data_IF_073694063743
#
_entry.id   IF_073694063743
#
_cell.length_a   1.000
_cell.length_b   1.000
_cell.length_c   1.000
_cell.angle_alpha   90.00
_cell.angle_beta   90.00
_cell.angle_gamma   90.00
#
_symmetry.space_group_name_H-M   'P 1'
#
loop_
_entity.id
_entity.type
_entity.pdbx_description
1 polymer ?
#
# COMPACT_ATOMS: atom_id res chain seq x y z
N UNK A 1 5.73 -31.02 -33.32
CA UNK A 1 5.60 -32.51 -33.53
C UNK A 1 7.21 -32.93 -33.41
N UNK A 2 7.30 -34.22 -32.80
CA UNK A 2 8.38 -34.65 -33.13
C UNK A 2 8.52 -36.23 -33.09
N UNK A 3 9.62 -36.65 -33.98
CA UNK A 3 9.19 -37.73 -34.46
C UNK A 3 10.85 -38.12 -33.56
N UNK A 4 10.74 -39.36 -32.71
CA UNK A 4 12.08 -39.78 -32.41
C UNK A 4 12.30 -40.93 -33.34
N UNK A 5 13.31 -41.37 -33.80
CA UNK A 5 13.80 -42.58 -34.63
C UNK A 5 15.04 -42.88 -34.13
N UNK A 6 14.81 -44.10 -34.43
CA UNK A 6 15.77 -44.97 -33.76
C UNK A 6 16.55 -46.08 -34.89
N UNK A 7 17.49 -45.60 -35.12
CA UNK A 7 18.30 -46.99 -34.97
C UNK A 7 18.95 -47.73 -36.13
N UNK A 8 19.47 -48.57 -36.61
CA UNK A 8 20.24 -48.74 -37.41
C UNK A 8 20.50 -48.55 -38.68
N UNK A 9 19.59 -47.27 -39.28
CA UNK A 9 19.39 -46.85 -40.67
C UNK A 9 20.29 -45.67 -40.72
N UNK A 10 21.02 -44.80 -39.51
CA UNK A 10 21.68 -43.70 -39.86
C UNK A 10 20.72 -42.77 -39.59
N UNK A 11 19.73 -42.60 -38.81
CA UNK A 11 18.71 -41.92 -38.24
C UNK A 11 18.97 -40.96 -37.27
N UNK A 12 18.65 -39.89 -37.55
CA UNK A 12 19.15 -38.42 -36.36
C UNK A 12 18.03 -38.69 -34.94
N UNK A 13 18.59 -38.44 -33.86
CA UNK A 13 17.49 -38.27 -32.63
C UNK A 13 17.28 -37.24 -32.72
N UNK A 14 16.32 -36.53 -32.94
CA UNK A 14 15.92 -35.22 -32.61
C UNK A 14 15.74 -34.85 -31.35
N UNK A 15 16.01 -34.48 -30.28
CA UNK A 15 16.39 -34.20 -29.13
C UNK A 15 15.39 -33.41 -28.65
N UNK A 16 14.26 -33.73 -28.29
CA UNK A 16 12.82 -32.69 -27.98
C UNK A 16 13.26 -31.50 -26.79
N UNK A 17 14.10 -31.51 -26.00
CA UNK A 17 14.71 -30.47 -25.64
C UNK A 17 15.80 -29.69 -25.90
N UNK A 18 16.08 -30.12 -26.69
CA UNK A 18 17.46 -29.21 -27.65
C UNK A 18 16.72 -28.36 -28.58
N UNK A 19 15.00 -29.00 -29.35
CA UNK A 19 14.56 -27.95 -29.64
C UNK A 19 13.60 -26.78 -29.15
N UNK A 20 12.76 -27.51 -28.43
CA UNK A 20 12.47 -26.39 -27.28
C UNK A 20 13.47 -24.99 -26.60
N UNK A 21 14.72 -25.34 -26.19
CA UNK A 21 15.68 -24.97 -25.87
C UNK A 21 15.71 -23.96 -27.07
N UNK A 22 16.26 -24.01 -28.24
CA UNK A 22 16.81 -23.35 -29.45
C UNK A 22 15.73 -22.40 -29.66
N UNK A 23 14.32 -23.03 -29.97
CA UNK A 23 13.22 -22.28 -30.42
C UNK A 23 12.99 -20.88 -28.60
N UNK A 24 13.35 -21.09 -27.48
CA UNK A 24 13.29 -20.13 -26.74
C UNK A 24 14.29 -19.15 -26.82
N UNK A 25 15.35 -19.81 -27.04
CA UNK A 25 16.69 -19.01 -27.28
C UNK A 25 16.00 -17.58 -28.84
N UNK A 26 15.51 -18.20 -29.53
CA UNK A 26 15.68 -17.56 -30.64
C UNK A 26 14.44 -16.64 -30.60
N UNK A 27 13.25 -17.18 -29.73
CA UNK A 27 12.39 -15.96 -29.55
C UNK A 27 12.91 -14.77 -28.74
N UNK A 28 13.68 -15.07 -27.36
CA UNK A 28 14.47 -13.99 -27.18
C UNK A 28 15.97 -13.07 -27.74
N UNK A 29 15.67 -13.70 -28.33
CA UNK A 29 16.80 -13.03 -29.41
C UNK A 29 15.68 -11.62 -30.69
N UNK A 30 14.60 -12.49 -30.63
CA UNK A 30 14.23 -11.58 -31.71
C UNK A 30 12.46 -10.66 -30.96
N UNK A 31 12.98 -10.62 -29.79
CA UNK A 31 12.48 -9.23 -28.73
C UNK A 31 12.80 -8.05 -29.50
N UNK A 32 12.38 -6.62 -30.04
CA UNK A 32 12.43 -6.11 -30.21
C UNK A 32 12.31 -5.01 -29.33
N UNK A 33 13.63 -4.22 -28.94
CA UNK A 33 14.04 -3.40 -27.55
C UNK A 33 13.27 -1.55 -27.79
N UNK A 34 13.09 -1.86 -29.21
CA UNK A 34 12.36 -0.41 -29.18
C UNK A 34 10.91 -0.27 -28.91
N UNK A 35 10.25 -1.50 -28.84
CA UNK A 35 8.92 -1.80 -28.60
C UNK A 35 8.40 -1.34 -27.52
N UNK A 36 7.16 -0.56 -27.46
CA UNK A 36 6.57 -0.36 -26.17
C UNK A 36 5.87 -1.56 -25.40
N UNK A 37 6.89 -1.54 -24.74
CA UNK A 37 6.31 -3.07 -23.42
C UNK A 37 7.43 -4.17 -23.99
N UNK A 38 8.33 -3.76 -24.18
CA UNK A 38 9.84 -4.90 -24.32
C UNK A 38 10.05 -5.93 -22.99
N UNK A 39 10.55 -4.48 -22.15
CA UNK A 39 10.56 -4.73 -20.74
C UNK A 39 9.38 -6.22 -20.05
N UNK A 40 8.42 -5.90 -20.32
CA UNK A 40 7.24 -7.11 -19.98
C UNK A 40 7.38 -8.44 -21.25
N UNK A 41 7.27 -8.50 -22.11
CA UNK A 41 7.81 -9.16 -23.09
C UNK A 41 9.59 -10.24 -22.41
N UNK A 42 10.23 -9.19 -22.39
CA UNK A 42 11.49 -9.90 -22.01
C UNK A 42 11.58 -10.38 -20.89
N UNK A 43 10.95 -10.04 -19.50
CA UNK A 43 10.77 -10.76 -18.58
C UNK A 43 9.57 -12.05 -18.30
N UNK A 44 8.68 -11.45 -19.13
CA UNK A 44 7.55 -12.78 -19.74
C UNK A 44 8.54 -13.94 -19.88
N UNK A 45 9.02 -13.99 -21.26
CA UNK A 45 10.41 -14.76 -21.77
C UNK A 45 10.88 -15.37 -20.46
N UNK A 46 12.07 -14.70 -20.57
CA UNK A 46 12.79 -14.79 -18.96
C UNK A 46 12.41 -15.79 -18.18
N UNK A 47 10.97 -16.03 -17.58
CA UNK A 47 10.33 -16.66 -16.25
C UNK A 47 10.14 -17.95 -17.19
N UNK A 48 9.92 -18.05 -18.74
CA UNK A 48 9.07 -19.25 -19.72
C UNK A 48 10.39 -19.80 -19.05
N UNK A 49 11.77 -19.51 -19.52
CA UNK A 49 12.67 -20.79 -19.14
C UNK A 49 12.94 -21.18 -18.07
N UNK A 50 12.39 -21.32 -16.72
CA UNK A 50 12.24 -21.42 -15.35
C UNK A 50 12.74 -23.26 -14.89
N UNK A 51 12.18 -24.04 -15.97
CA UNK A 51 11.78 -25.97 -15.91
C UNK A 51 13.30 -25.99 -16.07
N UNK A 52 13.92 -26.52 -16.56
CA UNK A 52 15.32 -26.69 -16.65
C UNK A 52 16.39 -26.80 -16.61
N UNK A 53 16.84 -25.52 -16.15
CA UNK A 53 18.08 -24.86 -15.80
C UNK A 53 18.58 -24.29 -17.31
N UNK A 54 17.66 -23.53 -18.01
CA UNK A 54 17.80 -23.05 -19.21
C UNK A 54 18.63 -21.70 -19.26
N UNK A 55 17.99 -20.61 -18.23
CA UNK A 55 18.27 -19.91 -17.69
C UNK A 55 20.02 -19.65 -17.67
N UNK A 56 20.61 -21.15 -16.62
CA UNK A 56 21.91 -20.98 -16.21
C UNK A 56 22.34 -21.24 -17.67
N UNK A 57 22.29 -22.18 -18.42
CA UNK A 57 22.89 -22.46 -19.67
C UNK A 57 23.08 -21.54 -21.04
N UNK A 58 21.67 -20.53 -20.64
CA UNK A 58 21.82 -19.36 -21.66
C UNK A 58 23.01 -18.38 -21.28
N UNK A 59 22.68 -18.09 -19.93
CA UNK A 59 24.10 -17.03 -19.34
C UNK A 59 25.46 -17.29 -19.30
N UNK A 60 25.98 -18.61 -19.11
CA UNK A 60 26.62 -19.65 -19.63
C UNK A 60 27.43 -19.77 -21.09
N UNK A 61 26.06 -19.59 -22.22
CA UNK A 61 26.69 -19.66 -23.67
C UNK A 61 27.71 -18.24 -23.92
N UNK A 62 28.62 -18.26 -24.16
CA UNK A 62 29.75 -17.02 -24.84
C UNK A 62 29.08 -16.52 -25.65
N UNK A 63 28.21 -17.09 -26.97
CA UNK A 63 27.78 -16.25 -28.23
C UNK A 63 26.42 -15.50 -27.56
N UNK A 64 25.56 -15.53 -26.61
CA UNK A 64 24.92 -14.87 -25.96
C UNK A 64 25.27 -13.42 -26.28
N UNK A 65 24.22 -12.90 -27.32
CA UNK A 65 24.70 -11.35 -27.64
C UNK A 65 23.31 -10.67 -26.71
N UNK A 66 22.11 -11.02 -26.46
CA UNK A 66 21.01 -10.58 -25.52
C UNK A 66 21.89 -9.59 -24.32
N UNK A 67 20.76 -9.11 -23.87
CA UNK A 67 20.52 -8.01 -22.30
C UNK A 67 21.47 -9.69 -21.03
N UNK A 68 22.15 -8.73 -20.30
CA UNK A 68 22.80 -9.21 -19.14
C UNK A 68 22.06 -9.96 -18.31
N UNK A 69 22.62 -11.01 -17.62
CA UNK A 69 21.63 -11.42 -16.60
C UNK A 69 21.24 -10.64 -15.48
N UNK A 70 21.84 -10.16 -15.04
CA UNK A 70 21.07 -8.50 -14.17
C UNK A 70 20.10 -8.30 -14.48
N UNK A 71 19.63 -7.66 -15.67
CA UNK A 71 18.31 -7.31 -16.20
C UNK A 71 17.48 -8.37 -16.69
N UNK A 72 18.01 -9.31 -16.89
CA UNK A 72 16.50 -10.61 -17.71
C UNK A 72 16.19 -10.75 -15.93
N UNK A 73 16.76 -11.16 -14.98
CA UNK A 73 16.31 -11.59 -13.45
C UNK A 73 15.76 -10.34 -13.21
N UNK A 74 15.80 -8.91 -13.40
CA UNK A 74 15.22 -7.72 -12.60
C UNK A 74 13.43 -7.81 -13.32
N UNK A 75 14.26 -8.17 -14.74
CA UNK A 75 12.56 -7.70 -15.51
C UNK A 75 11.93 -9.00 -14.85
N UNK A 76 12.35 -10.18 -14.99
CA UNK A 76 11.54 -11.45 -14.56
C UNK A 76 10.91 -11.33 -13.47
N UNK A 77 11.44 -10.56 -12.32
CA UNK A 77 11.65 -10.39 -10.99
C UNK A 77 9.48 -9.66 -11.00
N UNK A 78 9.79 -8.37 -11.67
CA UNK A 78 9.18 -7.61 -11.94
C UNK A 78 7.22 -8.10 -12.32
N UNK A 79 8.00 -8.93 -13.73
CA UNK A 79 7.11 -9.86 -14.84
C UNK A 79 6.42 -10.76 -13.61
N UNK A 80 6.94 -11.63 -12.51
CA UNK A 80 6.93 -12.43 -11.53
C UNK A 80 5.65 -11.85 -10.46
N UNK A 81 5.85 -10.60 -10.12
CA UNK A 81 5.05 -9.63 -8.96
C UNK A 81 3.66 -9.12 -9.30
N UNK A 82 3.73 -9.05 -10.94
CA UNK A 82 2.35 -8.55 -11.39
C UNK A 82 2.30 -8.99 -12.69
N UNK A 83 1.17 -10.04 -12.32
CA UNK A 83 -0.04 -10.61 -13.22
C UNK A 83 -0.29 -9.72 -14.46
N UNK A 84 -0.73 -10.48 -15.65
CA UNK A 84 -0.93 -9.20 -17.07
C UNK A 84 -2.39 -8.75 -16.64
N UNK A 85 -3.50 -9.23 -15.79
CA UNK A 85 -4.55 -8.25 -15.16
C UNK A 85 -4.06 -6.98 -14.04
N UNK A 86 -2.66 -6.86 -13.40
CA UNK A 86 -2.19 -6.06 -12.76
C UNK A 86 -1.51 -4.83 -13.74
N UNK A 87 -0.89 -5.02 -14.89
CA UNK A 87 0.04 -4.37 -15.53
C UNK A 87 -1.26 -3.49 -16.11
N UNK A 88 -0.72 -1.99 -15.64
CA UNK A 88 -1.78 -1.07 -15.54
C UNK A 88 -1.27 -0.25 -16.84
N UNK A 89 -1.79 -0.39 -18.38
CA UNK A 89 -1.46 0.17 -19.35
C UNK A 89 -1.34 1.61 -19.36
N UNK A 90 -1.86 2.76 -18.76
CA UNK A 90 -1.57 4.02 -18.50
C UNK A 90 -0.25 3.81 -17.95
N UNK A 91 0.38 2.99 -17.32
CA UNK A 91 1.57 3.26 -16.33
C UNK A 91 2.73 2.42 -17.28
N UNK A 92 4.62 3.16 -17.06
CA UNK A 92 5.13 2.28 -17.72
C UNK A 92 6.19 1.49 -16.85
N UNK A 93 6.61 0.26 -17.44
CA UNK A 93 7.41 -0.47 -16.49
C UNK A 93 7.96 -0.45 -15.30
N UNK A 94 8.73 1.00 -15.47
CA UNK A 94 9.43 1.30 -14.26
C UNK A 94 8.47 1.49 -13.53
N UNK A 95 7.35 2.35 -13.13
CA UNK A 95 6.36 2.13 -12.28
C UNK A 95 6.06 1.00 -11.44
N UNK A 96 5.93 0.02 -12.27
CA UNK A 96 5.59 -1.58 -11.50
C UNK A 96 7.07 -2.04 -10.90
N UNK A 97 8.12 -1.67 -11.15
CA UNK A 97 9.49 -2.01 -10.83
C UNK A 97 9.72 -1.41 -9.31
N UNK A 98 9.27 -0.19 -9.24
CA UNK A 98 9.53 1.13 -7.98
C UNK A 98 8.94 0.37 -6.99
N UNK A 99 7.25 -0.11 -7.05
CA UNK A 99 6.51 -0.46 -6.43
C UNK A 99 6.45 -2.14 -5.69
N UNK A 100 7.35 -2.85 -6.45
CA UNK A 100 7.48 -4.24 -6.59
C UNK A 100 8.03 -4.45 -5.20
N UNK A 101 8.45 -3.29 -4.19
CA UNK A 101 9.31 -3.86 -3.13
C UNK A 101 8.05 -4.10 -2.22
N UNK A 102 7.08 -3.07 -2.37
CA UNK A 102 5.69 -2.93 -0.73
C UNK A 102 4.90 -4.22 -0.71
N UNK A 103 4.36 -4.21 0.31
CA UNK A 103 2.90 -5.48 0.12
C UNK A 103 1.92 -5.02 -0.55
N UNK A 104 1.38 -5.82 -1.19
CA UNK A 104 0.25 -5.66 -2.39
C UNK A 104 -0.60 -4.68 -2.28
N UNK A 105 -1.48 -4.51 -1.24
CA UNK A 105 -2.44 -3.53 -0.88
C UNK A 105 -1.57 -2.46 -1.37
N UNK A 106 -0.59 -2.04 -0.85
CA UNK A 106 0.60 -0.71 -0.98
C UNK A 106 0.88 -0.69 -2.67
N UNK A 107 1.22 -1.52 -3.33
CA UNK A 107 1.38 -1.48 -4.74
C UNK A 107 0.55 -0.66 -5.29
N UNK A 108 -1.28 -1.55 -4.82
CA UNK A 108 -2.23 -1.09 -6.18
C UNK A 108 -2.35 0.01 -5.97
N UNK A 109 -2.42 0.80 -4.34
CA UNK A 109 -2.64 2.46 -3.70
C UNK A 109 -1.59 3.14 -4.82
N UNK A 110 -0.62 2.89 -4.58
CA UNK A 110 0.54 3.90 -4.93
C UNK A 110 0.42 4.04 -6.96
N UNK A 111 0.19 2.25 -7.27
CA UNK A 111 -0.09 2.67 -9.07
C UNK A 111 -1.66 3.12 -9.05
N UNK A 112 -2.73 2.93 -8.52
CA UNK A 112 -3.98 3.71 -8.58
C UNK A 112 -3.83 5.27 -8.28
N UNK A 113 -2.86 5.63 -7.29
CA UNK A 113 -2.37 7.08 -7.04
C UNK A 113 -1.57 7.80 -8.30
N UNK A 114 -1.01 7.45 -9.11
CA UNK A 114 0.15 7.30 -10.24
C UNK A 114 -1.14 7.08 -11.46
N UNK A 115 -1.78 6.57 -11.23
CA UNK A 115 -3.18 6.65 -12.94
C UNK A 115 -3.65 8.02 -12.62
N UNK A 116 -4.15 8.39 -10.87
CA UNK A 116 -5.15 9.51 -10.92
C UNK A 116 -4.39 11.10 -11.50
N UNK A 117 -3.02 10.94 -11.15
CA UNK A 117 -2.82 12.00 -10.26
C UNK A 117 -1.42 12.17 -11.15
N UNK A 118 -1.03 11.00 -12.45
CA UNK A 118 -0.31 11.30 -13.32
C UNK A 118 1.36 11.57 -12.59
N UNK A 119 1.67 11.17 -11.91
CA UNK A 119 2.79 11.05 -10.87
C UNK A 119 3.95 10.20 -12.05
N UNK A 120 5.24 11.28 -12.12
CA UNK A 120 6.47 10.48 -12.73
C UNK A 120 7.06 9.38 -11.70
N UNK A 121 8.08 8.90 -12.76
CA UNK A 121 8.87 7.44 -11.34
C UNK A 121 9.63 8.29 -10.54
N UNK A 122 10.04 9.17 -10.52
CA UNK A 122 10.80 10.02 -9.34
C UNK A 122 10.19 10.35 -8.08
N UNK A 123 8.56 10.71 -8.49
CA UNK A 123 7.47 11.28 -7.34
C UNK A 123 7.79 9.79 -6.63
N UNK A 124 7.07 8.61 -7.84
CA UNK A 124 6.83 7.93 -7.37
C UNK A 124 7.71 7.15 -6.08
N UNK A 125 9.32 7.02 -6.91
CA UNK A 125 9.89 6.62 -5.43
C UNK A 125 10.43 7.45 -4.38
N UNK A 126 9.86 8.81 -4.16
CA UNK A 126 9.62 9.48 -3.09
C UNK A 126 8.46 8.99 -2.28
N UNK A 127 7.20 8.70 -2.94
CA UNK A 127 6.30 7.91 -2.20
C UNK A 127 6.47 6.60 -1.93
N UNK A 128 7.36 5.61 -2.45
CA UNK A 128 7.54 4.27 -1.83
C UNK A 128 8.56 4.60 -0.50
N UNK A 129 9.57 5.91 -0.97
CA UNK A 129 10.24 5.49 0.33
C UNK A 129 9.84 5.88 1.46
N UNK A 130 8.67 6.81 1.58
CA UNK A 130 7.69 7.04 2.50
C UNK A 130 6.73 6.27 3.20
N UNK A 131 6.35 5.06 2.43
CA UNK A 131 5.79 3.96 3.00
C UNK A 131 6.64 3.45 3.21
N UNK A 132 8.09 2.79 2.69
CA UNK A 132 8.31 2.07 3.37
C UNK A 132 8.87 2.40 5.05
N UNK A 133 9.17 3.93 5.09
CA UNK A 133 9.47 4.28 6.39
C UNK A 133 8.29 4.04 7.35
N UNK A 134 7.10 4.42 7.04
CA UNK A 134 6.38 4.20 8.08
C UNK A 134 5.38 2.40 8.29
N UNK A 135 5.99 1.82 7.36
CA UNK A 135 6.09 0.57 7.36
C UNK A 135 6.87 -0.35 8.65
N UNK A 136 8.27 0.44 8.28
CA UNK A 136 8.89 -0.09 8.85
C UNK A 136 8.77 0.46 10.80
N UNK A 137 8.20 1.74 11.07
CA UNK A 137 7.86 1.44 12.02
C UNK A 137 6.45 1.30 12.71
N UNK A 138 6.26 0.46 11.99
CA UNK A 138 5.15 -0.18 12.46
C UNK A 138 3.44 0.67 12.32
N UNK A 139 3.47 1.29 11.19
CA UNK A 139 2.06 2.82 11.04
C UNK A 139 1.29 1.78 10.10
N UNK A 140 -0.07 1.43 10.43
CA UNK A 140 -1.33 1.72 9.26
C UNK A 140 -1.36 2.60 8.44
N UNK A 141 -1.83 1.88 7.32
CA UNK A 141 -2.56 2.94 6.35
C UNK A 141 -3.66 4.29 7.24
N UNK A 142 -4.68 3.28 7.72
CA UNK A 142 -5.19 4.51 8.39
C UNK A 142 -4.82 5.34 9.49
N UNK A 143 -3.68 4.76 9.79
CA UNK A 143 -2.77 5.73 11.12
C UNK A 143 -2.26 7.06 10.18
N UNK A 144 -1.56 6.74 8.84
CA UNK A 144 -1.09 7.08 8.19
C UNK A 144 -1.58 8.51 7.75
N UNK A 145 -3.12 8.42 7.25
CA UNK A 145 -4.25 9.05 7.02
C UNK A 145 -4.71 9.86 7.89
N UNK A 146 -4.67 9.22 8.94
CA UNK A 146 -5.33 10.38 10.25
C UNK A 146 -4.03 11.11 10.33
N UNK A 147 -2.59 11.03 10.41
CA UNK A 147 -1.39 11.77 10.71
C UNK A 147 -1.79 12.61 10.04
N UNK A 148 -1.60 12.55 8.31
CA UNK A 148 -1.94 13.73 7.57
C UNK A 148 -2.90 14.45 7.39
N UNK A 149 -4.20 14.01 7.94
CA UNK A 149 -5.27 14.91 8.50
C UNK A 149 -4.55 16.20 9.38
N UNK A 150 -4.01 15.43 10.34
CA UNK A 150 -3.95 16.70 11.32
C UNK A 150 -2.35 17.61 11.09
N UNK A 151 -1.59 16.81 10.53
CA UNK A 151 -0.24 17.43 10.08
C UNK A 151 -1.50 18.97 8.70
N UNK A 152 -2.30 18.84 8.20
CA UNK A 152 -2.93 19.36 7.46
C UNK A 152 -3.27 20.45 8.57
N UNK A 153 -3.68 20.50 9.39
CA UNK A 153 -4.62 20.89 10.90
C UNK A 153 -5.57 21.13 11.04
N UNK A 154 -6.50 19.36 10.41
CA UNK A 154 -7.58 19.04 10.55
C UNK A 154 -7.72 18.08 11.88
N UNK A 155 -8.77 17.28 12.52
CA UNK A 155 -8.86 16.70 13.49
C UNK A 155 -8.89 15.33 13.12
N UNK A 156 -8.18 14.46 13.83
CA UNK A 156 -8.70 12.83 13.91
C UNK A 156 -9.01 11.75 14.73
N UNK A 157 -9.61 10.84 15.08
CA UNK A 157 -9.59 10.18 16.48
C UNK A 157 -8.51 8.50 16.37
N UNK A 158 -7.98 8.89 17.18
CA UNK A 158 -7.52 7.17 18.28
C UNK A 158 -8.20 6.38 18.96
N UNK A 159 -7.86 5.18 18.77
CA UNK A 159 -8.35 4.19 19.91
C UNK A 159 -7.15 3.69 20.76
N UNK A 160 -7.27 4.17 22.03
CA UNK A 160 -6.01 3.35 23.02
C UNK A 160 -7.06 2.35 23.51
N UNK A 161 -7.56 1.47 22.95
CA UNK A 161 -8.00 0.34 23.63
C UNK A 161 -7.19 -0.51 23.69
N UNK A 162 -6.71 -1.78 24.32
CA UNK A 162 -5.07 -2.38 23.89
C UNK A 162 -5.89 -3.59 22.92
N UNK A 163 -4.80 -3.95 21.93
CA UNK A 163 -4.98 -5.15 21.02
C UNK A 163 -4.62 -6.48 21.59
N UNK A 164 -4.44 -7.21 20.51
CA UNK A 164 -4.60 -8.86 21.07
C UNK A 164 -2.72 -8.72 21.58
N UNK A 165 -1.95 -8.22 20.87
CA UNK A 165 -0.93 -7.59 21.24
C UNK A 165 -0.32 -6.89 22.73
N UNK A 166 -1.14 -6.64 23.34
CA UNK A 166 -1.16 -5.47 24.51
C UNK A 166 -0.51 -4.07 24.73
N UNK A 167 -0.65 -3.72 23.41
CA UNK A 167 -0.09 -2.19 23.15
C UNK A 167 -1.75 -1.49 22.37
N UNK A 168 -1.88 -0.18 22.63
CA UNK A 168 -2.99 0.30 22.69
C UNK A 168 -3.08 -0.30 20.95
N UNK A 169 -4.36 -0.13 20.07
CA UNK A 169 -4.36 -0.28 18.68
C UNK A 169 -3.78 0.37 17.35
N UNK A 170 -4.09 2.17 18.22
CA UNK A 170 -3.34 2.85 17.38
C UNK A 170 -2.34 3.69 18.20
N UNK A 171 -1.29 2.34 18.55
CA UNK A 171 0.32 2.45 19.34
C UNK A 171 0.86 3.73 18.53
N UNK A 172 1.30 3.29 16.81
CA UNK A 172 2.24 4.11 16.43
C UNK A 172 1.50 5.78 16.42
N UNK A 173 0.48 5.76 15.71
CA UNK A 173 -0.26 7.19 15.96
C UNK A 173 0.24 8.00 17.62
N UNK A 174 -0.05 7.38 18.64
CA UNK A 174 -0.49 7.90 19.92
C UNK A 174 0.77 8.06 20.48
N UNK A 175 1.89 7.45 20.35
CA UNK A 175 2.49 7.49 20.36
C UNK A 175 3.54 9.25 19.97
N UNK A 176 3.12 9.04 18.15
CA UNK A 176 3.26 10.41 17.58
C UNK A 176 3.01 11.29 17.87
N UNK A 177 1.76 11.52 18.48
CA UNK A 177 0.88 12.77 18.25
C UNK A 177 1.24 13.38 20.39
N UNK A 178 1.30 12.29 20.68
CA UNK A 178 2.27 12.76 22.60
C UNK A 178 3.50 13.18 21.85
N UNK A 179 4.48 12.95 21.24
CA UNK A 179 5.81 13.23 21.08
C UNK A 179 5.64 14.77 20.64
N UNK A 180 4.66 15.13 19.90
CA UNK A 180 4.19 16.34 19.21
C UNK A 180 3.41 17.19 20.09
N UNK A 181 2.81 16.90 20.84
CA UNK A 181 1.85 17.71 22.02
C UNK A 181 0.26 17.69 21.34
N UNK A 182 -0.14 16.61 20.38
CA UNK A 182 -0.92 16.91 19.73
C UNK A 182 -2.62 15.89 20.05
N UNK A 183 -2.24 15.02 21.08
CA UNK A 183 -2.93 14.19 21.87
C UNK A 183 -4.16 15.36 22.77
N UNK A 184 -5.74 14.85 22.30
CA UNK A 184 -6.16 15.29 23.46
C UNK A 184 -7.37 14.18 24.21
N UNK A 185 -7.35 13.75 25.13
CA UNK A 185 -7.90 12.35 25.70
C UNK A 185 -9.27 13.48 25.97
N UNK A 186 -10.56 12.49 25.12
CA UNK A 186 -11.50 12.87 25.44
C UNK A 186 -12.55 11.54 25.68
N UNK A 187 -12.11 11.05 26.64
CA UNK A 187 -12.44 9.72 27.36
C UNK A 187 -13.09 10.49 28.62
N UNK A 188 -14.77 9.62 29.41
CA UNK A 188 -14.83 9.76 30.05
C UNK A 188 -13.76 10.31 31.33
N UNK A 189 -14.37 11.73 32.21
CA UNK A 189 -13.59 12.13 33.16
C UNK A 189 -13.10 13.17 32.07
N UNK A 190 -12.48 13.54 30.84
CA UNK A 190 -12.50 14.62 30.44
C UNK A 190 -13.48 16.24 30.63
N UNK A 191 -12.96 17.19 30.16
CA UNK A 191 -13.97 18.26 29.68
C UNK A 191 -14.80 17.62 28.28
N UNK A 192 -14.47 16.96 27.64
CA UNK A 192 -14.59 16.51 26.44
C UNK A 192 -15.28 14.98 26.27
N UNK A 193 -15.10 14.39 27.28
CA UNK A 193 -15.95 13.39 27.67
C UNK A 193 -17.61 13.45 27.68
N UNK A 194 -18.14 12.08 26.79
CA UNK A 194 -19.69 11.53 26.82
C UNK A 194 -20.09 11.07 28.48
N UNK A 195 -21.02 12.28 28.75
CA UNK A 195 -21.91 11.84 30.34
C UNK A 195 -23.12 10.94 30.24
N UNK A 196 -23.36 10.81 28.90
CA UNK A 196 -24.26 9.47 28.99
C UNK A 196 -23.64 8.17 29.21
N UNK A 197 -24.41 7.08 29.65
CA UNK A 197 -23.96 5.75 29.82
C UNK A 197 -24.62 4.92 29.10
N UNK A 198 -23.98 3.96 28.10
CA UNK A 198 -24.83 2.88 27.09
C UNK A 198 -25.27 1.61 28.31
N UNK A 199 -26.78 1.61 27.87
CA UNK A 199 -27.32 0.52 28.68
C UNK A 199 -28.19 1.56 29.92
N UNK A 200 -27.36 2.26 30.31
CA UNK A 200 -28.47 3.44 31.21
C UNK A 200 -29.24 4.41 30.76
N UNK A 201 -28.56 5.11 29.67
CA UNK A 201 -29.62 6.26 29.27
C UNK A 201 -29.32 6.04 27.70
N UNK A 202 -29.48 4.67 27.20
CA UNK A 202 -29.63 3.88 26.05
C UNK A 202 -28.78 3.26 25.29
N UNK A 203 -28.58 3.01 23.95
CA UNK A 203 -27.80 2.41 23.39
C UNK A 203 -26.68 3.19 22.53
N UNK A 204 -25.52 2.61 22.33
CA UNK A 204 -24.65 3.72 21.59
C UNK A 204 -25.19 4.68 20.56
N UNK A 205 -25.90 4.74 19.70
CA UNK A 205 -26.54 5.62 18.92
C UNK A 205 -27.21 6.72 19.57
N UNK A 206 -28.01 6.50 20.65
CA UNK A 206 -28.88 7.17 21.26
C UNK A 206 -27.82 8.06 22.37
N UNK A 207 -26.73 7.60 22.84
CA UNK A 207 -25.83 8.46 23.89
C UNK A 207 -25.03 8.88 23.01
N UNK A 208 -24.61 9.14 21.89
CA UNK A 208 -23.83 9.79 21.11
C UNK A 208 -24.56 10.97 20.58
N UNK A 209 -25.86 10.38 20.01
CA UNK A 209 -27.11 11.46 19.50
C UNK A 209 -27.41 12.60 21.00
N UNK A 210 -27.73 12.27 22.03
CA UNK A 210 -27.65 12.79 23.19
C UNK A 210 -26.67 13.91 23.48
N UNK A 211 -25.07 12.89 23.57
CA UNK A 211 -23.95 14.05 23.73
C UNK A 211 -23.82 15.22 22.48
N UNK A 212 -24.60 15.31 21.40
CA UNK A 212 -24.43 15.99 20.72
C UNK A 212 -25.24 17.30 20.96
N UNK A 213 -26.50 16.99 21.70
CA UNK A 213 -27.19 17.85 22.51
C UNK A 213 -26.72 18.60 23.41
N UNK A 214 -26.05 17.43 24.06
CA UNK A 214 -25.41 18.12 25.52
C UNK A 214 -24.20 19.21 25.33
N UNK A 215 -23.50 19.13 24.35
CA UNK A 215 -22.27 20.03 23.92
C UNK A 215 -22.87 21.38 22.96
N UNK A 216 -24.10 21.19 22.63
CA UNK A 216 -25.15 22.16 22.31
C UNK A 216 -25.37 23.23 23.41
N UNK A 217 -25.64 22.41 24.67
CA UNK A 217 -26.19 23.55 25.60
C UNK A 217 -25.01 23.85 26.60
N UNK A 218 -23.62 23.83 26.25
CA UNK A 218 -22.80 23.52 26.85
C UNK A 218 -21.99 24.89 26.14
N UNK A 219 -22.66 26.30 26.81
CA UNK A 219 -21.42 27.45 26.00
C UNK A 219 -20.10 27.76 26.11
N UNK A 220 -19.41 27.20 27.77
CA UNK A 220 -17.73 26.97 27.58
C UNK A 220 -17.44 26.52 26.52
N UNK A 221 -18.25 24.72 25.97
CA UNK A 221 -17.24 23.91 24.96
C UNK A 221 -17.77 24.35 23.66
N UNK A 222 -18.63 25.18 23.39
CA UNK A 222 -18.99 25.72 22.36
C UNK A 222 -18.01 26.74 21.74
N UNK A 223 -17.75 27.36 22.99
CA UNK A 223 -17.06 28.69 22.67
C UNK A 223 -15.55 28.03 22.55
N UNK A 224 -15.14 27.07 23.22
CA UNK A 224 -13.82 26.30 23.12
C UNK A 224 -13.56 25.67 21.59
N UNK A 225 -14.65 25.06 21.36
CA UNK A 225 -15.09 24.47 19.64
C UNK A 225 -14.69 25.41 18.15
N UNK A 226 -15.16 26.76 18.78
CA UNK A 226 -14.91 28.13 17.90
C UNK A 226 -13.67 28.97 17.63
N UNK A 227 -13.09 28.36 19.06
CA UNK A 227 -11.78 28.73 19.39
C UNK A 227 -10.57 27.93 18.36
N UNK A 228 -10.92 26.89 18.04
CA UNK A 228 -10.58 25.69 17.37
C UNK A 228 -9.75 25.27 18.20
N UNK A 229 -9.91 24.83 19.23
CA UNK A 229 -9.32 24.13 20.27
C UNK A 229 -9.00 23.41 20.10
N UNK A 230 -9.73 22.19 18.95
CA UNK A 230 -9.25 20.81 18.85
C UNK A 230 -8.88 20.71 17.45
N UNK A 231 -8.62 21.84 16.90
CA UNK A 231 -8.21 21.48 15.48
C UNK A 231 -6.70 21.12 15.28
N UNK A 232 -6.42 20.21 14.16
CA UNK A 232 -5.07 19.81 14.46
C UNK A 232 -4.44 19.21 15.51
N UNK A 233 -5.77 18.40 16.05
CA UNK A 233 -5.43 17.48 17.30
C UNK A 233 -5.78 15.80 16.77
N UNK A 234 -5.60 15.51 17.23
CA UNK A 234 -5.77 13.35 17.83
C UNK A 234 -6.62 13.76 19.09
N UNK A 235 -7.92 13.07 18.44
CA UNK A 235 -8.40 13.32 19.84
C UNK A 235 -8.86 11.76 20.36
N UNK A 236 -8.39 11.18 21.30
CA UNK A 236 -8.16 10.20 21.75
C UNK A 236 -9.10 9.51 22.84
N UNK A 237 -9.61 7.93 22.72
CA UNK A 237 -10.86 7.49 23.10
C UNK A 237 -10.78 5.95 22.98
N UNK A 238 -11.62 5.12 23.45
CA UNK A 238 -11.69 3.91 23.57
C UNK A 238 -12.22 3.35 22.85
N UNK A 239 -13.16 4.16 21.51
CA UNK A 239 -14.40 3.41 20.95
C UNK A 239 -14.25 2.97 19.27
N UNK A 240 -13.31 3.76 18.87
CA UNK A 240 -12.66 4.01 17.56
C UNK A 240 -12.56 2.44 16.53
N UNK A 241 -12.65 1.83 16.26
CA UNK A 241 -13.11 1.91 14.49
C UNK A 241 -15.05 2.20 14.73
N UNK A 242 -15.70 1.60 16.02
CA UNK A 242 -16.61 1.69 16.39
C UNK A 242 -17.63 3.20 16.74
N UNK A 243 -18.18 4.03 16.10
CA UNK A 243 -19.14 5.07 16.55
C UNK A 243 -19.02 5.32 17.70
N UNK A 244 -18.43 6.80 17.74
CA UNK A 244 -17.74 7.74 19.11
C UNK A 244 -18.56 9.03 19.23
N UNK A 245 -18.67 9.23 20.44
CA UNK A 245 -18.87 10.63 20.69
C UNK A 245 -18.10 12.05 20.20
N UNK A 246 -16.69 11.74 19.89
CA UNK A 246 -15.45 12.00 19.14
C UNK A 246 -15.80 12.54 17.88
N UNK A 247 -16.90 11.82 17.45
CA UNK A 247 -17.05 12.19 15.64
C UNK A 247 -17.39 13.40 15.57
N UNK A 248 -18.54 13.60 16.66
CA UNK A 248 -19.43 14.78 16.89
C UNK A 248 -17.94 16.09 16.77
N UNK A 249 -17.44 15.95 17.89
CA UNK A 249 -16.32 16.99 17.83
C UNK A 249 -15.47 16.75 16.67
N UNK A 250 -14.54 16.30 15.73
CA UNK A 250 -14.39 15.99 14.59
C UNK A 250 -15.09 16.71 13.86
N UNK A 251 -16.37 16.32 13.51
CA UNK A 251 -17.31 17.26 12.63
C UNK A 251 -17.76 18.60 13.03
N UNK A 252 -17.82 19.15 14.44
CA UNK A 252 -17.93 20.47 14.42
C UNK A 252 -16.41 21.13 14.31
N UNK A 253 -15.16 20.43 14.08
CA UNK A 253 -13.75 21.32 14.71
C UNK A 253 -13.92 21.61 12.94
N UNK A 254 -14.70 21.09 11.56
CA UNK A 254 -14.63 20.78 9.77
C UNK A 254 -15.69 21.93 9.81
N UNK A 255 -16.30 22.31 10.75
CA UNK A 255 -17.45 24.07 10.72
C UNK A 255 -16.69 24.76 11.26
N UNK A 256 -15.54 25.20 11.84
CA UNK A 256 -14.70 26.50 12.55
C UNK A 256 -13.99 26.83 12.07
N UNK A 257 -13.25 26.01 10.91
CA UNK A 257 -12.14 26.75 9.78
C UNK A 257 -12.74 27.12 8.33
N UNK A 258 -14.24 27.60 8.51
CA UNK A 258 -14.64 28.10 7.41
C UNK A 258 -15.04 29.84 7.99
#
# INVERSE_FOLDING_TARGET
MITTQIKDSGMEVIDFEVAGYDQWVNKGLSLNKDYSGYKWKLGDWWNEGHKYGERAKLIADESWEGPSRSTLDSTGSVCSSFEICRRRQKLSFGHHMEVQVLPFEEQEKLLDECEAEGHSIMRLRQRVKEVKSYLAQGWTDSQIKRRKIIEKGGTALANQSKGDDGLPVDNALLCWAEAEGLDVKIGRGSDWGNPFVIGEDGDRDMVISKYGKYLEMKDGLLYRLKCNELGGKLLVCWCCPDGCHGDILVDKTKGANK
#
